data_IF_006182459529
#
_entry.id   IF_006182459529
#
_cell.length_a   1.000
_cell.length_b   1.000
_cell.length_c   1.000
_cell.angle_alpha   90.00
_cell.angle_beta   90.00
_cell.angle_gamma   90.00
#
_symmetry.space_group_name_H-M   'P 1'
#
loop_
_entity.id
_entity.type
_entity.pdbx_description
1 polymer ?
#
# COMPACT_ATOMS: atom_id res chain seq x y z
N UNK A 1 52.53 41.05 -25.47
CA UNK A 1 53.33 39.52 -24.69
C UNK A 1 51.94 39.31 -23.94
N UNK A 2 51.34 40.26 -22.83
CA UNK A 2 50.32 39.70 -22.33
C UNK A 2 49.06 39.55 -22.61
N UNK A 3 48.26 39.87 -23.42
CA UNK A 3 47.28 39.32 -24.42
C UNK A 3 47.22 38.23 -24.45
N UNK A 4 48.24 37.47 -24.78
CA UNK A 4 47.97 36.08 -25.48
C UNK A 4 48.06 34.90 -24.23
N UNK A 5 48.37 35.36 -22.92
CA UNK A 5 48.56 34.59 -21.85
C UNK A 5 47.00 34.70 -21.12
N UNK A 6 46.55 35.88 -21.39
CA UNK A 6 44.74 35.81 -20.57
C UNK A 6 44.11 35.06 -21.55
N UNK A 7 44.14 35.04 -23.27
CA UNK A 7 43.47 34.53 -23.96
C UNK A 7 43.58 32.63 -23.70
N UNK A 8 45.01 32.22 -23.51
CA UNK A 8 44.70 30.80 -23.31
C UNK A 8 44.23 30.72 -21.93
N UNK A 9 44.98 30.88 -20.42
CA UNK A 9 43.77 30.91 -19.64
C UNK A 9 42.48 30.99 -19.57
N UNK A 10 41.75 31.84 -20.48
CA UNK A 10 40.44 31.74 -20.74
C UNK A 10 39.97 30.69 -21.48
N UNK A 11 40.64 30.41 -22.14
CA UNK A 11 40.19 28.97 -22.90
C UNK A 11 40.17 27.76 -22.39
N UNK A 12 41.40 27.21 -21.59
CA UNK A 12 41.24 26.47 -20.63
C UNK A 12 40.46 26.36 -19.18
N UNK A 13 39.81 27.46 -18.95
CA UNK A 13 39.00 27.62 -18.00
C UNK A 13 37.21 27.32 -19.08
N UNK A 14 37.31 27.60 -19.89
CA UNK A 14 36.00 27.32 -20.82
C UNK A 14 35.85 25.53 -21.23
N UNK A 15 37.06 25.02 -21.19
CA UNK A 15 37.54 23.92 -21.68
C UNK A 15 37.07 23.27 -19.96
N UNK A 16 37.39 23.56 -19.01
CA UNK A 16 37.59 22.91 -17.55
C UNK A 16 35.83 23.03 -17.29
N UNK A 17 35.26 24.24 -17.47
CA UNK A 17 33.66 24.47 -17.20
C UNK A 17 32.69 23.90 -18.29
N UNK A 18 33.38 23.59 -19.48
CA UNK A 18 32.62 22.51 -20.27
C UNK A 18 32.52 20.88 -19.84
N UNK A 19 33.83 20.42 -19.42
CA UNK A 19 33.95 19.35 -18.93
C UNK A 19 33.15 18.87 -17.27
N UNK A 20 33.25 20.05 -17.13
CA UNK A 20 32.37 20.11 -15.72
C UNK A 20 30.99 19.81 -15.51
N UNK A 21 30.39 20.63 -16.40
CA UNK A 21 29.12 21.26 -17.04
C UNK A 21 28.99 19.76 -17.15
N UNK A 22 29.44 18.79 -18.62
CA UNK A 22 29.54 17.60 -18.70
C UNK A 22 29.38 16.59 -17.38
N UNK A 23 29.91 16.56 -16.87
CA UNK A 23 30.19 15.39 -15.30
C UNK A 23 29.06 15.59 -14.67
N UNK A 24 28.69 17.08 -14.49
CA UNK A 24 27.06 17.57 -13.53
C UNK A 24 25.94 16.85 -14.37
N UNK A 25 25.76 17.08 -15.76
CA UNK A 25 24.60 16.43 -16.34
C UNK A 25 25.00 15.17 -16.20
N UNK A 26 25.65 14.45 -16.69
CA UNK A 26 25.58 12.79 -16.17
C UNK A 26 25.17 12.61 -15.24
N UNK A 27 26.65 13.01 -13.72
CA UNK A 27 25.70 13.07 -12.68
C UNK A 27 24.19 12.95 -11.99
N UNK A 28 23.72 13.99 -12.42
CA UNK A 28 22.25 14.68 -12.61
C UNK A 28 21.31 13.14 -12.95
N UNK A 29 21.50 13.00 -14.04
CA UNK A 29 21.21 12.14 -15.33
C UNK A 29 20.85 10.52 -14.18
N UNK A 30 21.87 9.82 -13.80
CA UNK A 30 21.96 9.10 -13.18
C UNK A 30 21.52 9.29 -12.14
N UNK A 31 21.70 9.61 -10.69
CA UNK A 31 20.79 10.07 -9.74
C UNK A 31 19.48 10.24 -10.17
N UNK A 32 18.43 10.92 -10.74
CA UNK A 32 17.12 10.58 -11.56
C UNK A 32 16.95 9.35 -11.35
N UNK A 33 18.05 8.38 -12.43
CA UNK A 33 17.48 7.13 -12.65
C UNK A 33 17.28 6.26 -11.78
N UNK A 34 18.52 6.54 -10.82
CA UNK A 34 18.46 5.46 -9.61
C UNK A 34 16.84 5.99 -8.52
N UNK A 35 16.60 7.65 -8.37
CA UNK A 35 15.47 7.75 -7.66
C UNK A 35 14.26 7.04 -8.36
N UNK A 36 14.29 7.11 -9.62
CA UNK A 36 13.08 6.60 -10.62
C UNK A 36 13.32 4.85 -10.22
N UNK A 37 14.14 4.07 -9.93
CA UNK A 37 14.48 2.77 -10.01
C UNK A 37 13.92 2.78 -8.25
N UNK A 38 14.46 3.69 -7.65
CA UNK A 38 13.70 3.01 -5.91
C UNK A 38 12.58 3.30 -5.93
N UNK A 39 11.90 4.71 -6.18
CA UNK A 39 9.90 4.36 -6.50
C UNK A 39 9.55 3.04 -6.93
N UNK A 40 10.01 3.03 -7.94
CA UNK A 40 9.63 1.39 -9.07
C UNK A 40 9.13 0.11 -7.93
N UNK A 41 10.58 -0.05 -6.89
CA UNK A 41 10.74 -1.03 -6.28
C UNK A 41 9.99 -0.58 -5.17
N UNK A 42 9.55 0.47 -4.02
CA UNK A 42 8.45 0.94 -3.71
C UNK A 42 7.29 0.30 -4.15
N UNK A 43 7.25 1.05 -5.43
CA UNK A 43 5.68 0.79 -6.32
C UNK A 43 5.22 -0.95 -5.92
N UNK A 44 6.22 -1.19 -6.24
CA UNK A 44 5.78 -2.96 -6.70
C UNK A 44 6.53 -3.80 -5.05
N UNK A 45 6.69 -3.41 -4.58
CA UNK A 45 6.62 -3.74 -3.05
C UNK A 45 5.10 -3.75 -2.50
N UNK A 46 4.36 -2.43 -2.55
CA UNK A 46 3.15 -2.24 -2.70
C UNK A 46 1.75 -3.13 -3.17
N UNK A 47 2.52 -3.28 -4.87
CA UNK A 47 1.75 -4.10 -5.49
C UNK A 47 1.72 -5.68 -5.00
N UNK A 48 2.92 -6.46 -4.68
CA UNK A 48 3.13 -7.70 -4.09
C UNK A 48 2.39 -7.92 -2.92
N UNK A 49 2.55 -7.00 -1.67
CA UNK A 49 1.48 -7.29 -1.29
C UNK A 49 0.15 -7.69 -1.25
N UNK A 50 -0.62 -6.27 -2.05
CA UNK A 50 -1.93 -6.38 -2.20
C UNK A 50 -2.25 -7.72 -3.23
N UNK A 51 -1.16 -8.24 -3.56
CA UNK A 51 -2.25 -9.27 -4.84
C UNK A 51 -1.67 -10.98 -3.62
N UNK A 52 -0.98 -10.81 -2.93
CA UNK A 52 -0.88 -11.86 -1.67
C UNK A 52 -2.17 -11.60 -1.17
N UNK A 53 -2.56 -10.84 -0.63
CA UNK A 53 -4.00 -10.14 0.17
C UNK A 53 -4.87 -10.39 -0.60
N UNK A 54 -4.87 -10.29 -1.96
CA UNK A 54 -6.51 -10.90 -2.81
C UNK A 54 -5.84 -12.40 -2.96
N UNK A 55 -4.88 -13.13 -2.36
CA UNK A 55 -4.67 -14.67 -2.73
C UNK A 55 -5.56 -14.64 -1.54
N UNK A 56 -5.15 -14.41 -0.14
CA UNK A 56 -5.37 -15.08 0.77
C UNK A 56 -6.81 -14.75 1.13
N UNK A 57 -7.60 -13.84 0.58
CA UNK A 57 -8.81 -13.17 0.82
C UNK A 57 -9.69 -14.10 -0.47
N UNK A 58 -8.95 -14.90 -1.49
CA UNK A 58 -9.73 -15.79 -2.65
C UNK A 58 -9.98 -17.42 -1.74
N UNK A 59 -9.06 -17.59 -1.30
CA UNK A 59 -8.44 -18.67 -0.42
C UNK A 59 -9.69 -18.86 0.75
N UNK A 60 -9.82 -17.39 1.41
CA UNK A 60 -11.03 -17.06 2.91
C UNK A 60 -12.56 -17.33 2.12
N UNK A 61 -12.50 -17.11 1.25
CA UNK A 61 -13.78 -17.36 0.65
C UNK A 61 -14.79 -18.54 0.85
N UNK A 62 -14.25 -19.60 -0.20
CA UNK A 62 -14.95 -20.64 0.21
C UNK A 62 -14.97 -21.63 1.90
N UNK A 63 -13.32 -21.11 2.51
CA UNK A 63 -13.71 -21.55 4.00
C UNK A 63 -14.36 -20.73 4.96
N UNK A 64 -15.34 -19.72 4.50
CA UNK A 64 -16.46 -18.55 4.77
C UNK A 64 -17.62 -19.81 4.99
N UNK A 65 -17.36 -20.20 3.34
CA UNK A 65 -18.65 -20.33 2.67
C UNK A 65 -19.05 -22.27 3.52
N UNK A 66 -18.11 -23.12 3.62
CA UNK A 66 -18.00 -24.68 3.38
C UNK A 66 -17.42 -24.82 5.03
N UNK A 67 -16.56 -24.51 5.80
CA UNK A 67 -16.21 -24.22 6.82
C UNK A 67 -16.54 -24.01 7.93
N UNK A 68 -16.25 -22.92 7.92
CA UNK A 68 -17.38 -21.97 8.79
C UNK A 68 -18.50 -22.21 9.85
N UNK A 69 -19.98 -22.18 9.09
CA UNK A 69 -20.55 -22.97 9.42
C UNK A 69 -20.79 -24.50 10.27
N UNK A 70 -19.92 -25.05 10.27
CA UNK A 70 -20.14 -26.23 10.35
C UNK A 70 -19.07 -26.86 11.34
N UNK A 71 -18.49 -25.78 11.36
CA UNK A 71 -17.02 -26.03 13.28
C UNK A 71 -17.33 -25.07 14.07
N UNK A 72 -17.91 -24.05 14.01
CA UNK A 72 -18.84 -22.27 14.59
C UNK A 72 -20.31 -22.64 14.36
N UNK A 73 -20.84 -22.70 15.47
CA UNK A 73 -22.11 -22.19 15.59
C UNK A 73 -22.72 -20.48 15.01
N UNK A 74 -22.24 -20.45 13.87
CA UNK A 74 -22.79 -19.16 13.48
C UNK A 74 -23.80 -19.11 12.48
N UNK A 75 -24.61 -17.77 12.29
CA UNK A 75 -25.61 -18.05 11.10
C UNK A 75 -24.84 -17.65 10.06
N UNK A 76 -25.59 -18.61 8.90
CA UNK A 76 -25.61 -18.27 7.53
C UNK A 76 -25.13 -17.34 6.77
N UNK A 77 -26.12 -16.36 7.28
CA UNK A 77 -26.39 -14.99 7.08
C UNK A 77 -25.07 -14.03 7.13
N UNK A 78 -24.41 -14.46 8.23
CA UNK A 78 -23.06 -13.96 8.79
C UNK A 78 -21.83 -14.24 7.46
N UNK A 79 -21.94 -15.72 7.59
CA UNK A 79 -21.15 -15.99 6.53
C UNK A 79 -21.23 -15.56 4.95
N UNK A 80 -22.19 -15.32 4.47
CA UNK A 80 -22.57 -14.68 3.21
C UNK A 80 -22.32 -13.37 2.94
N UNK A 81 -22.70 -12.34 4.36
CA UNK A 81 -22.47 -10.95 4.69
C UNK A 81 -20.91 -10.87 4.44
N UNK A 82 -20.13 -11.65 4.92
CA UNK A 82 -18.68 -12.14 5.10
C UNK A 82 -17.96 -12.18 3.80
N UNK A 83 -18.58 -12.99 2.88
CA UNK A 83 -17.79 -13.42 1.92
C UNK A 83 -18.16 -11.99 0.60
N UNK A 84 -19.44 -11.73 0.98
CA UNK A 84 -20.09 -10.31 0.19
C UNK A 84 -18.68 -9.16 0.19
N UNK A 85 -18.38 -8.80 1.40
CA UNK A 85 -17.86 -7.97 1.79
C UNK A 85 -16.04 -8.32 1.60
N UNK A 86 -15.97 -9.76 1.60
CA UNK A 86 -14.80 -9.78 0.62
C UNK A 86 -14.68 -9.79 -0.83
N UNK A 87 -15.46 -10.24 -1.56
CA UNK A 87 -15.88 -10.00 -3.02
C UNK A 87 -15.42 -8.55 -3.22
N UNK A 88 -16.02 -7.84 -2.43
CA UNK A 88 -16.02 -5.99 -2.33
C UNK A 88 -14.86 -5.55 -2.33
N UNK A 89 -13.74 -6.51 -1.46
CA UNK A 89 -12.62 -5.82 -1.19
C UNK A 89 -11.38 -6.52 -2.54
N UNK A 90 -11.83 -7.82 -2.99
CA UNK A 90 -11.24 -7.78 -4.09
C UNK A 90 -11.40 -6.98 -5.11
N UNK A 91 -12.88 -6.75 -5.55
CA UNK A 91 -12.74 -5.36 -6.71
C UNK A 91 -12.22 -4.19 -6.42
N UNK A 92 -12.01 -3.79 -5.14
CA UNK A 92 -11.64 -2.43 -4.90
C UNK A 92 -9.94 -2.67 -4.81
N UNK A 93 -9.64 -3.33 -4.13
CA UNK A 93 -8.11 -3.50 -4.46
C UNK A 93 -7.64 -3.94 -6.00
N UNK A 94 -8.38 -4.45 -6.62
CA UNK A 94 -8.35 -4.52 -8.23
C UNK A 94 -8.16 -3.67 -8.58
N UNK A 95 -9.12 -2.40 -8.90
CA UNK A 95 -9.55 -0.98 -9.07
C UNK A 95 -8.52 -0.17 -8.31
N UNK A 96 -7.41 -0.11 -8.00
CA UNK A 96 -7.00 0.47 -7.57
C UNK A 96 -5.26 0.36 -8.24
N UNK A 97 -4.63 -1.02 -7.94
CA UNK A 97 -3.66 -1.53 -8.44
C UNK A 97 -3.54 -1.62 -9.82
N UNK A 98 -5.05 -1.64 -10.38
CA UNK A 98 -4.56 -1.70 -11.86
C UNK A 98 -4.52 -0.73 -12.42
N UNK A 99 -4.51 0.89 -11.75
CA UNK A 99 -3.80 1.84 -12.06
C UNK A 99 -2.69 2.19 -11.36
N UNK A 100 -2.30 1.88 -10.28
CA UNK A 100 -1.26 2.43 -9.55
C UNK A 100 -0.33 0.74 -10.17
N UNK A 101 0.71 1.17 -11.36
CA UNK A 101 1.69 0.24 -12.22
C UNK A 101 3.25 0.67 -11.73
N UNK A 102 3.81 -0.36 -11.29
CA UNK A 102 5.46 -0.13 -11.10
C UNK A 102 6.21 0.64 -12.40
N UNK A 103 5.65 0.51 -13.56
CA UNK A 103 6.12 0.13 -14.93
C UNK A 103 6.00 1.94 -15.33
N UNK A 104 5.26 2.43 -14.50
CA UNK A 104 4.87 3.97 -15.17
C UNK A 104 6.07 4.66 -14.35
N UNK A 105 6.81 3.99 -13.28
CA UNK A 105 7.77 5.09 -12.09
C UNK A 105 8.86 5.19 -12.82
N UNK A 106 8.91 4.58 -14.58
CA UNK A 106 10.50 5.07 -15.34
C UNK A 106 10.32 5.45 -16.23
N UNK A 107 9.08 5.77 -16.83
CA UNK A 107 8.72 6.11 -18.35
C UNK A 107 7.71 7.58 -17.83
N UNK A 108 6.88 7.82 -17.28
CA UNK A 108 5.91 8.70 -17.00
C UNK A 108 6.06 9.50 -16.46
N UNK A 109 5.45 11.14 -16.38
CA UNK A 109 5.35 12.37 -16.31
C UNK A 109 5.49 12.34 -14.34
N UNK A 110 6.30 12.62 -13.83
CA UNK A 110 6.46 12.82 -12.52
C UNK A 110 5.09 13.23 -11.87
N UNK A 111 4.11 14.02 -12.62
CA UNK A 111 3.00 14.43 -12.01
C UNK A 111 2.00 13.44 -11.48
N UNK A 112 1.54 12.65 -13.09
CA UNK A 112 1.08 11.65 -13.33
C UNK A 112 1.47 10.05 -12.28
N UNK A 113 2.49 10.35 -11.51
CA UNK A 113 2.81 9.45 -10.65
C UNK A 113 2.41 10.20 -9.63
N UNK A 114 2.92 10.76 -9.02
CA UNK A 114 2.19 11.72 -7.78
C UNK A 114 0.93 11.88 -7.58
N UNK A 115 0.21 12.01 -9.05
CA UNK A 115 -1.23 11.60 -8.54
C UNK A 115 -1.93 10.14 -8.55
N UNK A 116 -1.39 9.52 -8.90
CA UNK A 116 -1.91 7.96 -8.96
C UNK A 116 -1.44 7.44 -7.75
N UNK A 117 -0.18 8.00 -6.93
CA UNK A 117 0.45 7.82 -5.54
C UNK A 117 -0.71 8.29 -4.64
N UNK A 118 -0.99 9.71 -4.35
CA UNK A 118 -1.79 10.45 -3.71
C UNK A 118 -3.60 9.36 -3.66
N UNK A 119 -4.17 9.29 -5.08
CA UNK A 119 -5.02 8.64 -5.16
C UNK A 119 -5.37 8.05 -4.33
N UNK A 120 -3.98 6.62 -4.21
CA UNK A 120 -3.58 5.33 -3.88
C UNK A 120 -4.02 5.77 -2.65
N UNK A 121 -2.67 6.80 -2.10
CA UNK A 121 -2.70 6.53 -0.39
C UNK A 121 -4.40 7.13 0.08
N UNK A 122 -5.06 8.37 -0.51
CA UNK A 122 -6.43 8.59 -0.25
C UNK A 122 -7.80 7.81 -0.14
N UNK A 123 -7.59 6.21 -1.03
CA UNK A 123 -8.20 5.81 -1.06
C UNK A 123 -8.04 4.74 0.04
N UNK A 124 -7.29 4.00 0.09
CA UNK A 124 -6.59 3.41 1.61
C UNK A 124 -6.92 3.70 2.83
N UNK A 125 -6.89 5.24 2.86
CA UNK A 125 -7.40 6.02 4.36
C UNK A 125 -8.98 6.04 4.23
N UNK A 126 -9.98 6.04 2.64
CA UNK A 126 -11.19 6.39 2.81
C UNK A 126 -11.95 4.77 3.10
N UNK A 127 -11.51 4.09 2.36
CA UNK A 127 -11.72 2.70 2.45
C UNK A 127 -11.88 2.08 3.92
N UNK A 128 -10.94 2.22 5.22
CA UNK A 128 -10.87 1.84 6.40
C UNK A 128 -11.36 2.37 6.79
N UNK A 129 -12.13 3.86 6.74
CA UNK A 129 -12.49 4.61 7.84
C UNK A 129 -13.89 4.52 7.02
N UNK A 130 -14.23 4.25 5.83
CA UNK A 130 -15.94 4.32 5.99
C UNK A 130 -16.43 3.23 5.41
N UNK A 131 -15.66 2.03 5.02
CA UNK A 131 -16.12 0.74 4.81
C UNK A 131 -14.94 0.01 6.19
N UNK A 132 -14.33 -0.29 6.23
CA UNK A 132 -13.82 -0.90 7.46
C UNK A 132 -13.95 -0.72 8.31
N UNK A 133 -14.16 -0.22 8.89
CA UNK A 133 -14.51 0.13 10.44
C UNK A 133 -16.12 -0.24 10.49
N UNK A 134 -16.92 0.44 9.98
CA UNK A 134 -18.15 0.02 9.77
C UNK A 134 -17.93 -1.55 9.22
N UNK A 135 -17.53 -2.18 8.85
CA UNK A 135 -17.79 -3.80 9.01
C UNK A 135 -17.24 -4.32 9.61
N UNK A 136 -16.04 -4.19 10.18
CA UNK A 136 -15.68 -4.78 11.46
C UNK A 136 -16.98 -4.60 12.80
N UNK A 137 -17.01 -3.43 12.89
CA UNK A 137 -18.69 -3.13 14.09
C UNK A 137 -19.79 -3.81 13.83
N UNK A 138 -20.20 -4.59 12.90
CA UNK A 138 -21.37 -4.76 11.81
C UNK A 138 -21.07 -6.17 12.29
N UNK A 139 -19.99 -6.73 12.03
CA UNK A 139 -19.16 -8.13 11.61
C UNK A 139 -19.71 -8.66 13.07
N UNK A 140 -19.07 -8.00 14.13
CA UNK A 140 -18.11 -8.37 15.14
C UNK A 140 -19.36 -8.54 16.61
N UNK A 141 -20.45 -7.33 15.89
CA UNK A 141 -21.89 -7.56 16.86
C UNK A 141 -22.53 -8.45 16.69
N UNK A 142 -22.53 -8.82 15.16
CA UNK A 142 -23.13 -10.05 14.58
C UNK A 142 -22.56 -11.64 14.91
N UNK A 143 -21.53 -11.51 15.30
CA UNK A 143 -21.05 -12.63 15.46
C UNK A 143 -20.75 -12.82 16.90
N UNK A 144 -20.83 -11.77 18.28
CA UNK A 144 -21.17 -11.97 19.27
C UNK A 144 -22.50 -12.33 19.50
N UNK A 145 -23.45 -11.55 19.12
CA UNK A 145 -24.93 -12.49 18.60
C UNK A 145 -25.40 -13.83 18.37
N UNK A 146 -24.55 -14.46 17.46
CA UNK A 146 -24.52 -15.72 17.26
C UNK A 146 -24.11 -16.56 18.25
N UNK A 147 -22.82 -16.17 18.76
CA UNK A 147 -21.75 -16.68 19.60
C UNK A 147 -22.39 -17.18 20.88
N UNK A 148 -23.31 -16.45 21.19
CA UNK A 148 -24.04 -15.77 22.58
C UNK A 148 -25.63 -17.27 22.59
N UNK A 149 -25.97 -17.24 21.71
CA UNK A 149 -27.09 -18.10 20.93
C UNK A 149 -26.60 -19.58 20.73
N UNK A 150 -25.30 -19.85 20.98
CA UNK A 150 -24.94 -20.93 20.11
C UNK A 150 -24.12 -21.81 21.61
N UNK A 151 -23.96 -21.26 22.09
CA UNK A 151 -23.29 -21.48 23.30
C UNK A 151 -23.31 -20.93 24.73
N UNK A 152 -24.17 -21.41 25.32
CA UNK A 152 -24.89 -20.99 27.15
C UNK A 152 -23.69 -21.45 27.87
N UNK A 153 -23.11 -20.72 28.88
CA UNK A 153 -22.87 -21.20 29.88
C UNK A 153 -21.34 -20.43 30.50
N UNK A 154 -20.69 -21.40 31.06
CA UNK A 154 -19.31 -21.08 31.05
C UNK A 154 -17.96 -21.46 29.64
N UNK A 155 -18.81 -22.17 28.60
CA UNK A 155 -17.98 -21.76 27.65
C UNK A 155 -18.21 -20.59 26.79
N UNK A 156 -18.81 -20.03 26.84
CA UNK A 156 -19.13 -18.88 26.51
C UNK A 156 -17.64 -17.76 26.96
N UNK A 157 -17.51 -17.74 28.09
CA UNK A 157 -15.97 -17.15 28.53
C UNK A 157 -14.52 -17.44 27.90
N UNK A 158 -14.34 -18.85 27.55
CA UNK A 158 -13.53 -19.08 26.67
C UNK A 158 -13.33 -18.59 25.64
N UNK A 159 -14.70 -18.37 24.79
CA UNK A 159 -14.35 -17.85 23.33
C UNK A 159 -14.41 -16.49 23.44
N UNK A 160 -15.13 -15.98 24.28
CA UNK A 160 -14.38 -14.54 24.36
C UNK A 160 -13.58 -13.97 25.01
N UNK A 161 -12.46 -14.32 25.29
CA UNK A 161 -11.55 -14.44 25.48
C UNK A 161 -10.61 -14.62 24.21
N UNK A 162 -11.09 -16.11 23.12
CA UNK A 162 -10.04 -15.94 22.05
C UNK A 162 -10.48 -15.02 21.66
N UNK A 163 -11.85 -14.48 21.36
CA UNK A 163 -12.25 -13.30 20.01
C UNK A 163 -11.79 -11.70 20.90
N UNK A 164 -10.97 -11.24 22.14
CA UNK A 164 -10.43 -10.67 22.60
C UNK A 164 -9.01 -10.30 21.86
N UNK A 165 -8.47 -11.53 22.25
CA UNK A 165 -7.17 -11.52 21.73
C UNK A 165 -6.99 -11.95 20.60
N UNK A 166 -8.21 -12.42 19.27
CA UNK A 166 -8.00 -12.15 18.14
C UNK A 166 -7.97 -10.77 17.28
N UNK A 167 -8.73 -10.25 18.12
CA UNK A 167 -9.26 -8.52 17.93
C UNK A 167 -7.61 -7.59 18.78
N UNK A 168 -7.15 -7.80 19.25
CA UNK A 168 -6.00 -7.24 19.95
C UNK A 168 -4.66 -7.67 18.63
N UNK A 169 -4.38 -8.92 18.44
CA UNK A 169 -3.67 -9.27 17.37
C UNK A 169 -4.06 -8.56 15.94
N UNK A 170 -5.06 -9.51 15.73
CA UNK A 170 -6.05 -8.40 14.42
C UNK A 170 -5.77 -6.87 14.19
N UNK A 171 -6.01 -6.24 14.97
CA UNK A 171 -5.37 -4.83 15.16
C UNK A 171 -4.28 -4.30 15.35
N UNK A 172 -3.43 -4.91 15.70
CA UNK A 172 -1.92 -4.54 16.21
C UNK A 172 -1.24 -4.99 14.40
N UNK A 173 -1.00 -6.07 13.78
CA UNK A 173 -1.14 -6.25 12.38
C UNK A 173 -1.70 -5.48 11.88
N UNK A 174 -2.90 -5.28 11.71
CA UNK A 174 -3.28 -4.23 10.54
C UNK A 174 -3.25 -2.97 10.66
N UNK A 175 -2.39 -2.58 11.59
CA UNK A 175 -2.15 -0.85 11.82
C UNK A 175 -0.69 -1.35 11.21
N UNK A 176 0.01 -2.06 12.04
CA UNK A 176 1.19 -2.10 11.33
C UNK A 176 1.89 -2.01 9.78
N UNK A 177 1.18 -2.95 9.16
CA UNK A 177 0.69 -3.44 7.61
C UNK A 177 0.13 -1.72 6.61
N UNK A 178 -0.91 -1.54 7.52
CA UNK A 178 -1.12 -0.09 7.12
C UNK A 178 -0.11 1.16 7.28
N UNK A 179 0.11 1.83 8.34
CA UNK A 179 1.19 2.32 8.53
C UNK A 179 2.77 2.16 7.37
N UNK A 180 2.81 0.79 7.29
CA UNK A 180 3.72 0.42 6.38
C UNK A 180 3.46 0.81 4.92
N UNK A 181 2.77 0.45 4.67
CA UNK A 181 1.99 1.16 3.01
C UNK A 181 1.69 2.27 3.28
N UNK A 182 1.22 3.24 4.15
CA UNK A 182 1.66 4.90 4.00
C UNK A 182 2.73 5.61 3.86
N UNK A 183 3.60 4.68 4.84
CA UNK A 183 5.07 5.45 4.96
C UNK A 183 5.66 5.32 3.24
N UNK A 184 5.48 3.97 3.01
CA UNK A 184 6.07 3.79 1.51
C UNK A 184 5.34 4.83 0.59
N UNK A 185 4.23 4.56 0.79
CA UNK A 185 3.73 6.00 -0.29
C UNK A 185 3.93 7.99 0.08
N UNK A 186 4.72 7.90 1.50
CA UNK A 186 5.13 9.26 1.78
C UNK A 186 6.42 9.47 1.32
N UNK A 187 7.21 8.27 1.46
CA UNK A 187 8.61 8.00 0.68
C UNK A 187 8.67 8.52 -1.17
N UNK A 188 7.77 7.87 -1.58
CA UNK A 188 7.44 7.82 -2.85
C UNK A 188 7.53 9.28 -3.20
N UNK A 189 6.10 10.07 -2.77
CA UNK A 189 5.79 11.30 -2.97
C UNK A 189 7.46 12.23 -2.37
N UNK A 190 8.04 12.30 -1.33
CA UNK A 190 9.09 12.86 -0.93
C UNK A 190 10.25 12.63 -2.01
N UNK A 191 10.34 11.48 -2.41
CA UNK A 191 11.21 11.14 -4.07
C UNK A 191 10.92 12.37 -5.23
N UNK A 192 9.81 12.38 -4.96
CA UNK A 192 9.09 13.19 -6.36
C UNK A 192 9.27 14.44 -6.15
N UNK A 193 9.33 15.13 -4.93
CA UNK A 193 9.45 16.40 -4.68
C UNK A 193 10.78 16.92 -4.60
N UNK A 194 11.59 16.07 -4.13
CA UNK A 194 13.09 16.03 -4.00
C UNK A 194 13.39 16.30 -5.90
N UNK A 195 12.94 16.06 -6.66
CA UNK A 195 13.19 15.69 -8.21
C UNK A 195 12.56 16.63 -8.86
N UNK A 196 11.63 17.71 -8.16
CA UNK A 196 11.05 18.75 -9.06
C UNK A 196 11.91 20.12 -8.34
N UNK A 197 12.49 19.93 -7.03
CA UNK A 197 13.70 21.15 -6.60
C UNK A 197 14.65 21.67 -7.22
#
# INVERSE_FOLDING_TARGET
MMNNIDSIELQEMKEQLAILTQKLEKETIVNERLIRQSMKDKASTIRRKAIVESIVTLIMIPYFIWVMPNVIAISTGLCYFTCFFMVLALVCNYYIHSRFRPEKFIGSNLLEVRKDTLMMKKFYINWLKFIGIPFIIVFFSWFVHDIRLAYPGEELNGIYYGIGVGILLGTIIGTILFKKIQNTANEILEQIEEMQA
#
